data_IF_116858398688
#
_entry.id   IF_116858398688
#
_cell.length_a   1.000
_cell.length_b   1.000
_cell.length_c   1.000
_cell.angle_alpha   90.00
_cell.angle_beta   90.00
_cell.angle_gamma   90.00
#
_symmetry.space_group_name_H-M   'P 1'
#
loop_
_entity.id
_entity.type
_entity.pdbx_description
1 polymer ?
#
# COMPACT_ATOMS: atom_id res chain seq x y z
N UNK A 1 -51.19 45.70 13.99
CA UNK A 1 -51.22 46.27 15.68
C UNK A 1 -49.90 45.17 16.22
N UNK A 2 -48.72 46.29 15.81
CA UNK A 2 -48.28 46.52 17.36
C UNK A 2 -48.28 46.37 18.74
N UNK A 3 -46.93 45.77 18.21
CA UNK A 3 -46.96 45.70 20.57
C UNK A 3 -45.14 45.69 20.34
N UNK A 4 -44.87 46.61 21.15
CA UNK A 4 -43.33 47.34 21.74
C UNK A 4 -42.88 46.87 22.46
N UNK A 5 -41.20 46.59 22.95
CA UNK A 5 -40.86 47.07 24.48
C UNK A 5 -39.78 45.45 24.57
N UNK A 6 -38.64 45.06 24.12
CA UNK A 6 -37.53 46.16 24.56
C UNK A 6 -37.13 45.64 26.67
N UNK A 7 -36.70 44.70 27.11
CA UNK A 7 -36.08 45.33 28.37
C UNK A 7 -34.38 44.45 27.96
N UNK A 8 -33.46 44.85 28.22
CA UNK A 8 -31.67 44.43 28.31
C UNK A 8 -31.66 44.39 29.15
N UNK A 9 -31.28 42.99 29.74
CA UNK A 9 -30.67 42.43 30.94
C UNK A 9 -29.14 42.13 30.29
N UNK A 10 -27.80 42.51 30.96
CA UNK A 10 -26.38 42.75 31.07
C UNK A 10 -26.56 41.63 32.47
N UNK A 11 -25.95 40.86 32.20
CA UNK A 11 -25.41 40.18 33.42
C UNK A 11 -24.25 39.67 33.18
N UNK A 12 -22.99 40.88 33.85
CA UNK A 12 -21.40 40.40 34.11
C UNK A 12 -21.48 38.86 35.06
N UNK A 13 -21.08 37.75 34.70
CA UNK A 13 -20.91 37.10 35.57
C UNK A 13 -19.83 35.83 35.52
N UNK A 14 -18.27 36.75 35.90
CA UNK A 14 -17.26 36.22 36.36
C UNK A 14 -17.16 35.06 37.23
N UNK A 15 -17.06 33.64 36.42
CA UNK A 15 -16.85 32.64 37.43
C UNK A 15 -15.78 32.04 36.68
N UNK A 16 -14.47 31.88 37.29
CA UNK A 16 -13.15 31.50 37.28
C UNK A 16 -13.71 30.07 37.85
N UNK A 17 -14.09 29.14 37.55
CA UNK A 17 -13.84 27.57 37.66
C UNK A 17 -12.78 27.26 36.93
N UNK A 18 -11.29 27.20 37.26
CA UNK A 18 -10.47 26.12 36.99
C UNK A 18 -10.70 24.55 37.26
N UNK A 19 -11.19 24.32 36.69
CA UNK A 19 -11.83 22.70 36.28
C UNK A 19 -10.51 22.78 35.66
N UNK A 20 -9.58 21.68 36.41
CA UNK A 20 -8.29 20.48 36.25
C UNK A 20 -8.43 20.51 34.63
N UNK A 21 -6.97 20.93 34.09
CA UNK A 21 -6.31 20.25 33.28
C UNK A 21 -5.87 18.99 33.80
N UNK A 22 -6.55 17.95 33.59
CA UNK A 22 -6.65 16.45 33.82
C UNK A 22 -6.08 16.56 32.11
N UNK A 23 -4.66 16.63 32.09
CA UNK A 23 -4.27 16.38 30.55
C UNK A 23 -3.78 14.50 31.25
N UNK A 24 -5.30 14.30 30.60
CA UNK A 24 -5.00 12.71 30.38
C UNK A 24 -4.17 12.29 29.37
N UNK A 25 -2.65 12.16 29.50
CA UNK A 25 -2.08 11.65 28.84
C UNK A 25 -2.89 11.34 28.16
N UNK A 26 -3.00 10.87 26.36
CA UNK A 26 -3.28 9.76 25.60
C UNK A 26 -1.91 9.09 26.14
N UNK A 27 -1.91 8.18 26.70
CA UNK A 27 -1.14 7.19 25.99
C UNK A 27 -1.19 6.91 24.58
N UNK A 28 -0.35 7.29 23.89
CA UNK A 28 0.38 6.88 22.63
C UNK A 28 0.34 5.54 22.93
N UNK A 29 -0.56 4.75 22.02
CA UNK A 29 -0.18 3.33 22.05
C UNK A 29 1.21 3.38 21.13
N UNK A 30 1.68 3.14 22.06
CA UNK A 30 3.09 2.73 21.11
C UNK A 30 3.12 1.80 20.39
N UNK A 31 1.89 1.52 19.61
CA UNK A 31 2.51 0.16 19.21
C UNK A 31 3.85 -0.36 19.00
N UNK A 32 4.04 -1.31 19.75
CA UNK A 32 5.83 -2.08 19.75
C UNK A 32 6.16 -2.06 18.63
N UNK A 33 6.76 -1.23 17.58
CA UNK A 33 7.34 -1.66 16.36
C UNK A 33 7.71 -3.15 16.15
N UNK A 34 7.65 -4.00 15.17
CA UNK A 34 8.47 -5.64 15.42
C UNK A 34 9.70 -5.19 15.27
N UNK A 35 10.01 -6.15 16.37
CA UNK A 35 11.71 -6.61 15.96
C UNK A 35 12.23 -7.02 14.77
N UNK A 36 13.16 -6.44 14.41
CA UNK A 36 13.96 -6.76 13.25
C UNK A 36 13.54 -5.73 12.06
N UNK A 37 13.27 -4.93 12.54
CA UNK A 37 13.43 -3.37 11.42
C UNK A 37 14.55 -2.59 11.64
N UNK A 38 15.14 -2.49 10.78
CA UNK A 38 15.86 -0.91 10.41
C UNK A 38 15.47 0.32 11.21
N UNK A 39 16.66 0.99 11.81
CA UNK A 39 16.33 2.31 11.79
C UNK A 39 15.32 3.67 10.96
N UNK A 40 16.02 3.18 9.79
CA UNK A 40 15.28 4.08 8.75
C UNK A 40 14.15 3.50 8.83
N UNK A 41 13.85 2.43 8.43
CA UNK A 41 12.06 1.87 8.47
C UNK A 41 11.15 2.32 9.76
N UNK A 42 12.13 2.42 11.24
CA UNK A 42 11.40 3.05 12.09
C UNK A 42 11.43 4.52 12.10
N UNK A 43 12.06 5.54 11.42
CA UNK A 43 11.95 6.41 11.33
C UNK A 43 10.71 7.33 10.10
N UNK A 44 10.03 6.56 9.16
CA UNK A 44 9.25 6.54 8.22
C UNK A 44 7.91 5.89 9.25
N UNK A 45 7.85 5.23 9.69
CA UNK A 45 6.90 4.76 10.60
C UNK A 45 6.51 5.42 11.69
N UNK A 46 7.19 6.14 12.12
CA UNK A 46 7.30 7.31 13.46
C UNK A 46 6.34 8.75 12.61
N UNK A 47 6.15 8.50 11.22
CA UNK A 47 5.61 9.93 10.78
C UNK A 47 4.05 9.43 10.82
N UNK A 48 3.59 10.82 10.96
CA UNK A 48 2.02 10.56 10.89
C UNK A 48 1.25 10.02 10.26
N UNK A 49 1.65 9.91 8.44
CA UNK A 49 1.19 9.25 7.44
C UNK A 49 2.50 8.62 6.85
N UNK A 50 2.24 7.76 6.01
CA UNK A 50 2.77 6.76 5.63
C UNK A 50 2.58 7.08 4.06
N UNK A 51 3.21 7.96 3.28
CA UNK A 51 2.68 8.56 1.84
C UNK A 51 3.38 7.20 0.80
N UNK A 52 2.98 7.74 -0.95
CA UNK A 52 4.00 7.23 -1.46
C UNK A 52 5.23 7.57 -1.59
N UNK A 53 5.74 8.94 -0.86
CA UNK A 53 7.23 9.79 -0.89
C UNK A 53 7.71 8.66 0.36
N UNK A 54 7.12 8.38 1.30
CA UNK A 54 7.60 7.58 2.54
C UNK A 54 7.65 6.08 1.92
N UNK A 55 7.07 5.35 0.99
CA UNK A 55 6.71 4.30 0.49
C UNK A 55 8.51 4.14 -0.06
N UNK A 56 7.82 5.54 -1.40
CA UNK A 56 9.51 5.20 -2.16
C UNK A 56 10.80 5.43 -1.42
N UNK A 57 10.82 5.87 -0.03
CA UNK A 57 12.25 6.06 0.40
C UNK A 57 12.16 4.76 1.40
N UNK A 58 11.54 3.56 1.45
CA UNK A 58 11.24 2.11 2.07
C UNK A 58 12.16 1.99 0.88
N UNK A 59 11.35 1.62 0.03
CA UNK A 59 12.31 1.11 -1.50
C UNK A 59 13.48 1.20 -1.74
N UNK A 60 13.99 2.28 -1.90
CA UNK A 60 15.50 3.31 -2.10
C UNK A 60 16.11 1.97 -1.08
N UNK A 61 16.01 2.50 0.08
CA UNK A 61 16.55 1.96 1.29
C UNK A 61 16.56 -0.12 1.16
N UNK A 62 15.81 -0.50 0.77
CA UNK A 62 15.91 -1.92 0.52
C UNK A 62 16.76 -2.56 -1.22
N UNK A 63 16.83 -1.20 -1.90
CA UNK A 63 17.33 -1.51 -3.17
C UNK A 63 19.05 -1.70 -2.37
N UNK A 64 19.38 -0.93 -1.97
CA UNK A 64 20.92 -0.21 -1.17
C UNK A 64 20.93 -1.46 -0.49
N UNK A 65 19.93 -2.30 0.29
CA UNK A 65 20.11 -3.45 1.18
C UNK A 65 20.57 -4.31 0.19
N UNK A 66 19.90 -4.94 -1.24
CA UNK A 66 19.92 -6.06 -1.53
C UNK A 66 21.29 -5.70 -2.47
N UNK A 67 21.68 -4.73 -2.99
CA UNK A 67 22.66 -4.33 -3.57
C UNK A 67 24.08 -4.58 -3.06
N UNK A 68 24.25 -4.32 -1.50
CA UNK A 68 25.68 -4.75 -0.89
C UNK A 68 25.39 -6.23 -0.76
N UNK A 69 24.53 -7.15 0.08
CA UNK A 69 24.70 -8.01 0.58
C UNK A 69 23.90 -9.31 0.43
N UNK A 70 23.35 -9.08 -0.89
CA UNK A 70 22.69 -10.13 -1.51
C UNK A 70 23.36 -11.14 -2.94
N UNK A 71 23.91 -10.07 -3.62
CA UNK A 71 24.52 -10.91 -4.73
C UNK A 71 23.61 -10.64 -5.58
N UNK A 72 22.25 -9.68 -5.62
CA UNK A 72 21.73 -9.47 -6.61
C UNK A 72 21.83 -7.61 -7.27
N UNK A 73 21.01 -7.47 -7.87
CA UNK A 73 20.90 -5.88 -8.74
C UNK A 73 19.43 -6.05 -8.82
N UNK A 74 18.77 -4.71 -8.81
CA UNK A 74 17.32 -4.54 -8.71
C UNK A 74 17.64 -3.25 -9.81
N UNK A 75 16.36 -3.27 -10.34
CA UNK A 75 15.70 -2.65 -11.57
C UNK A 75 15.52 -1.26 -10.55
N UNK A 76 15.54 0.14 -11.02
CA UNK A 76 14.23 1.62 -10.55
C UNK A 76 13.23 0.75 -10.53
N UNK A 77 12.58 0.79 -9.05
CA UNK A 77 11.10 0.26 -9.54
C UNK A 77 9.74 0.90 -9.83
N UNK A 78 8.94 0.32 -10.45
CA UNK A 78 7.96 1.12 -11.54
C UNK A 78 6.59 0.64 -10.54
N UNK A 79 5.44 1.17 -10.86
CA UNK A 79 3.92 1.25 -10.25
C UNK A 79 3.64 0.10 -10.76
N UNK A 80 3.03 -0.73 -10.04
CA UNK A 80 2.49 -1.66 -10.67
C UNK A 80 1.21 -1.53 -10.62
N UNK A 81 0.86 -1.24 -12.41
CA UNK A 81 -1.07 -1.09 -12.39
C UNK A 81 -2.04 -2.27 -11.96
N UNK A 82 -1.46 -2.90 -11.90
CA UNK A 82 -2.61 -3.93 -11.40
C UNK A 82 -2.87 -4.17 -10.02
N UNK A 83 -1.79 -3.90 -8.95
CA UNK A 83 -2.40 -3.25 -7.35
C UNK A 83 -3.02 -1.98 -7.61
N UNK A 84 -2.23 -1.10 -8.42
CA UNK A 84 -2.41 0.47 -8.74
C UNK A 84 -1.63 1.39 -7.25
N UNK A 85 -0.55 -0.18 -6.36
CA UNK A 85 -0.23 0.87 -5.28
C UNK A 85 1.15 0.42 -5.17
N UNK A 86 1.40 -0.82 -5.48
CA UNK A 86 2.49 -1.56 -4.80
C UNK A 86 3.66 -1.33 -6.09
N UNK A 87 4.74 -1.30 -5.75
CA UNK A 87 5.92 -1.13 -6.77
C UNK A 87 6.16 -2.27 -6.82
N UNK A 88 6.64 -2.89 -8.10
CA UNK A 88 7.70 -4.29 -9.02
C UNK A 88 8.74 -3.43 -9.77
N UNK A 89 9.35 -4.27 -9.45
CA UNK A 89 11.18 -4.70 -9.86
C UNK A 89 11.60 -5.27 -10.43
N UNK A 90 12.42 -5.79 -11.21
CA UNK A 90 13.37 -6.99 -11.95
C UNK A 90 14.35 -6.88 -10.80
N UNK A 91 14.58 -8.36 -10.60
CA UNK A 91 15.60 -8.68 -9.63
C UNK A 91 16.72 -9.44 -10.34
N UNK A 92 17.87 -9.21 -10.57
CA UNK A 92 18.85 -10.15 -11.28
C UNK A 92 20.13 -10.18 -10.70
N UNK A 93 20.02 -11.43 -11.08
CA UNK A 93 22.07 -12.20 -9.88
C UNK A 93 22.60 -11.68 -10.95
N UNK A 94 23.90 -11.04 -10.17
CA UNK A 94 24.86 -10.33 -10.64
C UNK A 94 26.01 -11.32 -10.75
N UNK A 95 26.43 -11.63 -12.35
CA UNK A 95 27.61 -11.99 -12.38
C UNK A 95 28.63 -13.12 -11.61
N UNK A 96 29.05 -13.89 -11.09
CA UNK A 96 29.71 -14.23 -10.42
C UNK A 96 29.45 -14.12 -8.84
N UNK A 97 28.59 -13.22 -8.54
CA UNK A 97 28.45 -13.18 -6.78
C UNK A 97 28.15 -14.59 -6.25
N UNK A 98 27.84 -14.02 -5.06
CA UNK A 98 27.30 -15.94 -4.22
C UNK A 98 26.08 -15.16 -4.12
N UNK A 99 24.87 -15.75 -4.23
CA UNK A 99 23.63 -15.09 -4.37
C UNK A 99 23.29 -15.79 -2.72
N UNK A 100 22.38 -14.72 -1.88
CA UNK A 100 21.91 -14.95 -0.71
C UNK A 100 20.25 -14.61 -0.54
N UNK A 101 19.52 -15.73 -0.51
CA UNK A 101 18.42 -15.59 -0.31
C UNK A 101 18.09 -15.10 1.24
N UNK A 102 18.36 -15.49 2.12
CA UNK A 102 18.70 -14.90 3.33
C UNK A 102 18.76 -13.87 3.55
N UNK A 103 19.82 -13.30 2.67
CA UNK A 103 19.95 -11.59 3.39
C UNK A 103 18.92 -10.45 2.35
N UNK A 104 18.21 -11.45 1.32
CA UNK A 104 17.28 -10.77 0.33
C UNK A 104 15.85 -10.61 1.33
N UNK A 105 15.54 -11.89 1.92
CA UNK A 105 14.29 -11.75 3.34
C UNK A 105 14.94 -10.92 3.97
N UNK A 106 15.89 -10.61 4.44
CA UNK A 106 16.05 -9.73 5.53
C UNK A 106 16.05 -8.20 5.37
N UNK A 107 16.73 -7.85 3.74
CA UNK A 107 16.47 -6.80 3.63
C UNK A 107 15.22 -6.06 3.34
N UNK A 108 14.50 -7.20 2.90
CA UNK A 108 12.82 -6.70 2.38
C UNK A 108 12.23 -6.59 3.75
N UNK A 109 12.34 -7.67 4.88
CA UNK A 109 12.04 -7.41 6.44
C UNK A 109 12.31 -6.37 7.20
N UNK A 110 13.82 -5.56 6.88
CA UNK A 110 14.01 -4.81 7.81
C UNK A 110 14.04 -3.77 7.05
N UNK A 111 13.84 -3.28 6.39
CA UNK A 111 13.91 -1.79 5.17
C UNK A 111 12.39 -1.34 4.99
N UNK A 112 11.49 -2.34 4.35
CA UNK A 112 10.14 -2.23 3.52
C UNK A 112 8.78 -3.16 3.73
N UNK A 113 8.63 -4.20 4.61
CA UNK A 113 7.62 -4.86 4.60
C UNK A 113 6.76 -4.30 5.73
N UNK A 114 6.70 -3.71 6.93
CA UNK A 114 5.81 -2.49 7.50
C UNK A 114 5.63 -1.43 7.02
N UNK A 115 6.52 -1.08 6.00
CA UNK A 115 5.95 0.34 5.95
C UNK A 115 5.58 0.20 4.26
N UNK A 116 5.44 -0.94 3.64
CA UNK A 116 4.52 -1.65 2.56
C UNK A 116 3.20 -1.71 3.17
N UNK A 117 3.15 -2.49 4.26
CA UNK A 117 1.70 -2.70 4.82
C UNK A 117 1.18 -2.01 5.58
N UNK A 118 1.53 -0.77 6.09
CA UNK A 118 0.78 0.89 6.33
C UNK A 118 0.60 1.69 5.56
N UNK A 119 1.53 1.58 4.55
CA UNK A 119 0.97 2.16 3.08
C UNK A 119 -0.14 1.53 2.69
N UNK A 120 -0.63 0.57 2.17
CA UNK A 120 -1.47 -0.11 1.89
C UNK A 120 -2.59 -0.24 2.68
N UNK A 121 -2.31 -0.59 4.27
CA UNK A 121 -3.33 0.27 5.19
C UNK A 121 -4.40 1.29 4.85
N UNK A 122 -3.54 2.47 4.82
CA UNK A 122 -3.58 3.90 4.26
C UNK A 122 -4.12 4.12 3.17
N UNK A 123 -3.94 3.61 2.18
CA UNK A 123 -4.58 3.66 0.66
C UNK A 123 -4.47 2.33 -0.03
N UNK A 124 -5.90 1.84 0.25
CA UNK A 124 -6.00 0.10 -0.26
C UNK A 124 -5.67 0.06 -1.84
N UNK A 125 -5.16 -1.08 -2.02
CA UNK A 125 -5.38 -1.19 -3.32
C UNK A 125 -5.67 -1.74 -4.55
N UNK A 126 -6.41 -0.79 -5.51
CA UNK A 126 -7.10 -0.46 -6.63
C UNK A 126 -6.40 -1.01 -7.84
N UNK A 127 -6.55 -1.55 -8.96
CA UNK A 127 -5.86 -1.42 -10.27
C UNK A 127 -6.34 -0.74 -10.97
N UNK A 128 -5.73 -0.02 -12.00
CA UNK A 128 -5.51 0.78 -12.90
C UNK A 128 -7.04 1.05 -13.40
N UNK A 129 -8.01 1.95 -13.69
CA UNK A 129 -9.03 2.22 -13.90
C UNK A 129 -9.23 1.94 -16.03
N UNK A 130 -8.28 2.48 -16.30
CA UNK A 130 -8.07 2.13 -17.63
C UNK A 130 -7.03 0.50 -18.00
N UNK A 131 -6.38 -0.16 -17.20
CA UNK A 131 -6.25 -1.56 -17.20
C UNK A 131 -7.16 -2.50 -16.90
N UNK A 132 -8.15 -2.31 -15.95
CA UNK A 132 -9.23 -2.75 -15.54
C UNK A 132 -10.39 -2.85 -16.08
N UNK A 133 -10.82 -1.60 -17.21
CA UNK A 133 -11.86 -1.46 -18.61
C UNK A 133 -11.13 -2.94 -19.69
N UNK A 134 -9.96 -2.85 -19.84
CA UNK A 134 -9.14 -3.55 -20.54
C UNK A 134 -9.43 -5.19 -20.10
N UNK A 135 -9.11 -4.97 -19.18
CA UNK A 135 -9.57 -6.59 -18.49
C UNK A 135 -11.24 -7.04 -18.74
N UNK A 136 -12.20 -6.37 -18.13
CA UNK A 136 -13.40 -6.37 -18.66
C UNK A 136 -13.67 -6.64 -19.61
N UNK A 137 -13.08 -5.94 -20.75
CA UNK A 137 -13.85 -5.89 -22.44
C UNK A 137 -13.10 -7.59 -22.95
N UNK A 138 -11.25 -8.26 -22.00
CA UNK A 138 -11.31 -8.81 -22.88
C UNK A 138 -11.31 -10.37 -22.31
N UNK A 139 -11.99 -9.97 -20.80
CA UNK A 139 -13.02 -11.01 -20.11
C UNK A 139 -14.20 -11.93 -20.83
N UNK A 140 -15.17 -9.94 -21.54
CA UNK A 140 -16.28 -10.83 -22.56
C UNK A 140 -16.32 -11.18 -23.42
N UNK A 141 -15.22 -10.92 -24.02
CA UNK A 141 -14.90 -11.49 -25.43
C UNK A 141 -14.16 -13.44 -25.08
N UNK A 142 -13.47 -13.40 -24.20
CA UNK A 142 -13.44 -15.01 -23.56
C UNK A 142 -14.73 -15.68 -23.14
N UNK A 143 -15.40 -15.20 -22.87
CA UNK A 143 -16.84 -15.68 -22.14
C UNK A 143 -16.12 -15.88 -20.47
N UNK A 144 -15.54 -15.26 -20.02
CA UNK A 144 -15.12 -15.37 -18.91
C UNK A 144 -15.76 -14.68 -17.79
N UNK A 145 -16.57 -15.34 -16.53
CA UNK A 145 -18.11 -14.05 -16.02
C UNK A 145 -16.58 -13.43 -14.78
N UNK A 146 -17.62 -12.28 -14.70
CA UNK A 146 -17.43 -11.53 -13.55
C UNK A 146 -18.13 -10.77 -13.27
N UNK A 147 -18.05 -10.32 -12.10
CA UNK A 147 -19.46 -9.32 -11.70
C UNK A 147 -19.48 -7.84 -12.01
N UNK A 148 -18.78 -7.73 -12.33
CA UNK A 148 -18.26 -5.39 -12.86
C UNK A 148 -18.16 -4.78 -11.86
N UNK A 149 -18.34 -5.27 -10.42
CA UNK A 149 -17.61 -4.60 -9.32
C UNK A 149 -16.46 -4.43 -9.05
N UNK A 150 -15.73 -5.23 -9.29
CA UNK A 150 -13.97 -5.49 -9.25
C UNK A 150 -13.51 -4.24 -9.17
N UNK A 151 -12.59 -4.23 -8.40
CA UNK A 151 -11.72 -2.71 -8.66
C UNK A 151 -10.40 -3.09 -8.22
N UNK A 152 -9.91 -4.19 -7.51
CA UNK A 152 -8.75 -5.08 -7.40
C UNK A 152 -8.59 -6.51 -7.83
N UNK A 153 -7.26 -7.28 -7.97
CA UNK A 153 -7.47 -8.47 -8.33
C UNK A 153 -8.15 -9.41 -7.59
N UNK A 154 -7.94 -9.16 -5.97
CA UNK A 154 -8.72 -10.54 -5.51
C UNK A 154 -10.25 -10.79 -5.73
N UNK A 155 -10.83 -9.33 -6.15
CA UNK A 155 -12.65 -8.90 -6.28
C UNK A 155 -12.76 -10.49 -7.27
N UNK A 156 -12.05 -10.61 -8.26
CA UNK A 156 -12.17 -11.64 -8.85
C UNK A 156 -12.58 -13.22 -8.83
N UNK A 157 -12.37 -12.98 -7.09
CA UNK A 157 -12.59 -14.75 -6.21
C UNK A 157 -13.62 -14.38 -5.13
N UNK A 158 -14.46 -13.90 -4.86
CA UNK A 158 -15.32 -13.49 -3.90
C UNK A 158 -15.31 -14.40 -3.09
N UNK A 159 -15.15 -16.20 -3.40
CA UNK A 159 -14.95 -17.12 -2.23
C UNK A 159 -13.34 -17.53 -2.48
N UNK A 160 -12.62 -16.91 -2.39
CA UNK A 160 -10.69 -16.90 -2.77
C UNK A 160 -10.66 -17.96 -3.88
N UNK A 161 -9.23 -18.25 -3.83
CA UNK A 161 -8.79 -18.85 -4.84
C UNK A 161 -8.79 -19.71 -4.60
N UNK A 162 -9.77 -20.33 -4.22
CA UNK A 162 -10.11 -22.20 -4.31
C UNK A 162 -10.32 -22.88 -5.94
N UNK A 163 -10.61 -21.80 -7.05
CA UNK A 163 -10.62 -22.41 -7.92
C UNK A 163 -9.12 -22.00 -9.31
N UNK A 164 -8.02 -22.60 -8.85
CA UNK A 164 -6.95 -22.67 -9.41
C UNK A 164 -7.29 -22.61 -10.98
N UNK A 165 -7.82 -22.95 -11.93
CA UNK A 165 -8.52 -22.75 -13.52
C UNK A 165 -9.27 -21.19 -13.35
N UNK A 166 -9.68 -20.83 -13.29
CA UNK A 166 -10.15 -19.22 -12.55
C UNK A 166 -9.18 -18.46 -12.25
N UNK A 167 -8.33 -18.44 -11.67
CA UNK A 167 -6.85 -17.82 -10.42
C UNK A 167 -6.16 -17.90 -12.33
N UNK A 168 -5.73 -18.85 -13.03
CA UNK A 168 -5.28 -18.96 -14.23
C UNK A 168 -5.73 -17.94 -15.10
N UNK A 169 -6.71 -18.68 -15.53
CA UNK A 169 -7.47 -17.59 -16.36
C UNK A 169 -7.85 -15.87 -16.72
N UNK A 170 -7.79 -15.29 -14.98
CA UNK A 170 -8.30 -14.15 -15.17
C UNK A 170 -6.60 -13.87 -14.98
N UNK A 171 -5.59 -14.30 -14.16
CA UNK A 171 -4.20 -13.97 -13.85
C UNK A 171 -4.00 -14.00 -15.33
N UNK A 172 -4.18 -14.63 -16.90
CA UNK A 172 -3.63 -14.45 -17.72
C UNK A 172 -3.97 -13.49 -18.59
N UNK A 173 -5.56 -13.35 -18.35
CA UNK A 173 -5.75 -11.67 -18.98
C UNK A 173 -5.56 -10.41 -18.54
N UNK A 174 -5.56 -10.58 -16.93
CA UNK A 174 -4.95 -9.30 -16.20
C UNK A 174 -3.61 -8.42 -16.36
N UNK A 175 -2.69 -9.79 -16.66
CA UNK A 175 -0.94 -9.84 -17.21
C UNK A 175 -1.11 -9.42 -18.55
N UNK A 176 -1.29 -10.24 -19.60
CA UNK A 176 -1.63 -10.02 -21.12
C UNK A 176 -1.61 -8.59 -21.17
N UNK A 177 -2.82 -7.79 -20.40
CA UNK A 177 -3.43 -6.43 -20.87
C UNK A 177 -2.62 -5.63 -20.23
N UNK A 178 -2.14 -5.71 -19.02
CA UNK A 178 -0.84 -4.95 -17.62
C UNK A 178 0.18 -4.90 -19.30
N UNK A 179 0.89 -6.19 -19.37
CA UNK A 179 2.05 -5.90 -20.05
C UNK A 179 1.86 -5.35 -21.79
N UNK A 180 0.48 -5.23 -22.08
CA UNK A 180 0.60 -4.81 -23.16
C UNK A 180 0.34 -3.58 -23.28
N UNK A 181 -0.09 -2.95 -21.70
CA UNK A 181 -0.48 -1.13 -22.11
C UNK A 181 0.13 -0.80 -21.36
N UNK A 182 1.74 -1.44 -20.46
CA UNK A 182 2.22 -1.20 -19.74
C UNK A 182 3.56 -1.67 -20.19
N UNK A 183 4.51 -1.11 -20.79
CA UNK A 183 5.90 -1.68 -21.09
C UNK A 183 6.22 -2.32 -20.15
N UNK A 184 6.63 -1.93 -19.43
CA UNK A 184 7.62 -1.63 -18.38
C UNK A 184 7.17 -3.01 -17.12
N UNK A 185 5.96 -3.41 -17.34
CA UNK A 185 5.30 -4.39 -16.49
C UNK A 185 5.87 -6.01 -17.20
N UNK A 186 7.43 -6.49 -16.49
CA UNK A 186 7.60 -7.88 -17.26
C UNK A 186 7.06 -9.35 -15.78
N UNK A 187 6.99 -9.10 -14.60
CA UNK A 187 6.26 -9.45 -13.67
C UNK A 187 5.51 -8.85 -12.82
N UNK A 188 4.67 -9.68 -12.00
CA UNK A 188 3.56 -9.43 -11.16
C UNK A 188 3.36 -10.39 -10.09
N UNK A 189 3.26 -10.40 -8.64
CA UNK A 189 3.15 -11.18 -7.80
C UNK A 189 0.92 -10.80 -7.71
N UNK A 190 0.86 -11.96 -7.54
CA UNK A 190 -0.55 -12.10 -7.07
C UNK A 190 -0.58 -12.04 -5.70
N UNK A 191 -0.42 -11.22 -5.14
CA UNK A 191 -1.01 -10.95 -3.73
C UNK A 191 -2.34 -11.16 -3.22
N UNK A 192 -2.85 -11.65 -2.53
CA UNK A 192 -3.81 -11.96 -1.95
C UNK A 192 -4.00 -11.64 -0.08
#
# INVERSE_FOLDING_TARGET
MRSRNIVIATVLGAALLASLTGCTAEESVTEKLPTGISQAQREILARDQVGFDEYKEAWANYALCMENDSGYRVSTPIPDPISGRKYAWEITMIPGAQVNNDADSECQRSELTEVEHEYIRQFPQRMDPVLLQQVFAELDRKGISYTGNEKNYADFFPDGAEDLTRAREIGAVVFDQATQMFPGVSYWGAGF
#
